data_IF_367275953926
#
_entry.id   IF_367275953926
#
_cell.length_a   1.000
_cell.length_b   1.000
_cell.length_c   1.000
_cell.angle_alpha   90.00
_cell.angle_beta   90.00
_cell.angle_gamma   90.00
#
_symmetry.space_group_name_H-M   'P 1'
#
loop_
_entity.id
_entity.type
_entity.pdbx_description
1 polymer ?
#
# COMPACT_ATOMS: atom_id res chain seq x y z
N UNK A 1 24.11 15.58 -11.10
CA UNK A 1 24.35 16.53 -9.88
C UNK A 1 25.38 17.37 -9.99
N UNK A 2 25.61 17.93 -9.16
CA UNK A 2 26.98 19.16 -9.44
C UNK A 2 28.41 17.91 -8.47
N UNK A 3 29.26 18.39 -9.26
CA UNK A 3 30.20 17.82 -8.67
C UNK A 3 31.16 18.68 -7.62
N UNK A 4 30.31 19.09 -6.71
CA UNK A 4 30.80 19.89 -5.28
C UNK A 4 30.55 18.81 -4.73
N UNK A 5 32.53 18.94 -3.84
CA UNK A 5 32.77 18.30 -2.64
C UNK A 5 32.21 18.99 -1.41
N UNK A 6 31.12 18.92 -1.08
CA UNK A 6 29.93 19.22 -0.15
C UNK A 6 30.87 19.40 1.45
N UNK A 7 31.77 18.19 1.66
CA UNK A 7 32.37 17.97 2.54
C UNK A 7 33.87 18.75 2.76
N UNK A 8 34.67 18.79 1.73
CA UNK A 8 35.35 19.59 1.34
C UNK A 8 35.13 21.34 1.73
N UNK A 9 33.73 21.87 1.02
CA UNK A 9 33.03 23.10 1.33
C UNK A 9 33.11 23.07 2.87
N UNK A 10 32.30 22.67 3.18
CA UNK A 10 32.32 22.51 4.58
C UNK A 10 33.49 22.40 5.58
N UNK A 11 34.67 22.26 5.38
CA UNK A 11 35.65 22.10 6.43
C UNK A 11 36.04 23.60 5.72
N UNK A 12 36.33 24.00 4.53
CA UNK A 12 36.99 25.18 3.77
C UNK A 12 36.23 26.53 5.16
N UNK A 13 34.44 26.32 5.05
CA UNK A 13 33.47 26.96 5.92
C UNK A 13 34.13 27.08 7.20
N UNK A 14 34.17 26.30 7.98
CA UNK A 14 34.28 25.90 9.32
C UNK A 14 36.05 26.40 9.58
N UNK A 15 37.09 26.53 8.61
CA UNK A 15 38.05 27.39 8.40
C UNK A 15 38.19 28.74 8.61
N UNK A 16 37.17 29.13 7.86
CA UNK A 16 36.81 30.54 7.42
C UNK A 16 36.20 31.23 8.69
N UNK A 17 36.63 32.85 8.41
CA UNK A 17 36.04 33.53 9.94
C UNK A 17 34.44 33.49 9.68
N UNK A 18 33.74 32.93 10.98
CA UNK A 18 32.59 32.71 11.37
C UNK A 18 31.47 33.72 11.32
N UNK A 19 31.97 34.99 12.13
CA UNK A 19 31.16 36.16 12.21
C UNK A 19 30.30 36.50 11.01
N UNK A 20 30.04 37.47 11.17
CA UNK A 20 29.18 38.14 9.90
C UNK A 20 30.00 39.26 9.41
N UNK A 21 29.99 38.64 7.92
CA UNK A 21 30.92 39.43 6.85
C UNK A 21 30.23 41.57 6.73
N UNK A 22 31.01 42.08 7.01
CA UNK A 22 30.38 43.51 7.47
C UNK A 22 31.06 44.22 5.96
N UNK A 23 30.94 45.43 5.86
CA UNK A 23 31.04 45.99 4.78
C UNK A 23 32.20 47.19 5.98
N UNK A 24 33.69 47.26 5.39
CA UNK A 24 34.49 47.87 5.78
C UNK A 24 34.92 49.37 4.66
N UNK A 25 35.20 50.28 5.03
CA UNK A 25 35.58 51.23 3.87
C UNK A 25 36.63 52.47 4.00
N UNK A 26 37.19 52.69 3.50
CA UNK A 26 37.89 54.02 3.89
C UNK A 26 38.28 55.29 2.72
N UNK A 27 39.23 56.05 2.40
CA UNK A 27 39.02 56.67 1.28
C UNK A 27 39.63 56.22 -0.04
N UNK A 28 38.29 55.58 -0.80
CA UNK A 28 38.38 55.52 -2.18
C UNK A 28 38.42 54.00 -1.84
N UNK A 29 38.38 53.53 -1.16
CA UNK A 29 38.39 51.69 -1.63
C UNK A 29 37.01 51.34 -0.20
N UNK A 30 36.55 50.10 -1.00
CA UNK A 30 35.11 49.23 -0.23
C UNK A 30 36.31 47.75 0.07
N UNK A 31 35.86 47.06 1.04
CA UNK A 31 36.38 45.88 1.22
C UNK A 31 35.14 45.16 2.08
N UNK A 32 35.70 44.01 2.62
CA UNK A 32 34.99 42.91 3.42
C UNK A 32 35.98 42.66 4.97
N UNK A 33 35.36 42.83 6.56
CA UNK A 33 35.87 42.24 7.52
C UNK A 33 34.75 41.10 7.92
N UNK A 34 35.50 40.78 9.16
CA UNK A 34 34.54 39.94 10.04
C UNK A 34 34.30 40.61 11.35
N UNK A 35 32.67 40.62 11.37
CA UNK A 35 32.61 41.53 12.79
C UNK A 35 32.82 40.85 14.23
N UNK A 36 33.32 39.88 14.07
CA UNK A 36 33.85 38.91 15.49
C UNK A 36 35.10 39.38 15.68
N UNK A 37 36.02 40.05 15.21
CA UNK A 37 37.59 40.64 15.17
C UNK A 37 38.22 39.75 15.67
N UNK A 38 38.52 39.20 15.50
CA UNK A 38 39.39 37.92 16.08
C UNK A 38 39.75 37.03 15.33
N UNK A 39 39.72 36.11 14.59
CA UNK A 39 39.57 35.33 13.40
C UNK A 39 40.74 35.55 12.49
N UNK A 40 41.19 37.36 11.67
CA UNK A 40 41.29 37.86 11.12
C UNK A 40 42.60 38.97 11.43
N UNK A 41 42.39 39.41 12.78
CA UNK A 41 43.22 40.43 13.40
C UNK A 41 42.68 41.67 13.15
N UNK A 42 41.02 41.74 12.43
CA UNK A 42 40.98 43.33 11.89
C UNK A 42 41.34 42.95 10.49
N UNK A 43 42.04 42.28 9.71
CA UNK A 43 42.67 42.60 8.35
C UNK A 43 41.08 42.03 7.84
N UNK A 44 41.32 43.28 6.19
CA UNK A 44 40.58 42.81 5.29
C UNK A 44 40.62 41.73 4.95
N UNK A 45 39.62 41.08 4.56
CA UNK A 45 38.80 39.38 4.21
C UNK A 45 38.98 39.44 2.65
N UNK A 46 38.57 40.68 1.76
CA UNK A 46 38.32 40.90 0.55
C UNK A 46 38.31 42.17 0.37
N UNK A 47 39.07 42.59 -1.15
CA UNK A 47 38.82 44.10 -1.67
C UNK A 47 37.96 43.70 -3.12
N UNK A 48 36.69 44.25 -3.28
CA UNK A 48 36.63 44.00 -4.74
C UNK A 48 36.87 45.61 -5.37
N UNK A 49 36.94 45.78 -6.70
CA UNK A 49 37.41 46.83 -7.92
C UNK A 49 36.61 46.29 -9.18
N UNK A 50 36.77 47.57 -9.63
CA UNK A 50 35.69 47.57 -11.11
C UNK A 50 34.80 48.39 -10.98
N UNK A 51 33.69 48.34 -12.16
CA UNK A 51 32.29 48.04 -11.92
C UNK A 51 31.30 47.90 -11.10
N UNK A 52 31.58 46.52 -10.98
CA UNK A 52 30.71 45.69 -10.17
C UNK A 52 31.09 45.47 -8.49
N UNK A 53 32.12 46.38 -8.35
CA UNK A 53 32.62 46.05 -7.07
C UNK A 53 31.57 46.06 -6.13
N UNK A 54 30.55 47.02 -5.85
CA UNK A 54 29.33 46.99 -4.89
C UNK A 54 28.51 45.38 -4.83
N UNK A 55 28.44 44.97 -6.01
CA UNK A 55 27.11 43.90 -6.84
C UNK A 55 28.21 42.77 -6.01
N UNK A 56 29.58 42.67 -6.36
CA UNK A 56 30.34 41.24 -5.91
C UNK A 56 30.51 41.53 -4.57
N UNK A 57 30.67 42.41 -3.75
CA UNK A 57 30.82 42.55 -2.11
C UNK A 57 29.68 42.30 -1.72
N UNK A 58 28.57 42.85 -1.99
CA UNK A 58 27.49 42.37 -1.49
C UNK A 58 26.80 40.97 -1.83
N UNK A 59 27.36 40.42 -2.66
CA UNK A 59 27.01 39.03 -2.86
C UNK A 59 28.07 38.12 -1.84
N UNK A 60 29.36 38.05 -2.05
CA UNK A 60 30.24 37.78 -0.86
C UNK A 60 29.70 37.83 0.44
N UNK A 61 29.36 38.89 1.02
CA UNK A 61 29.03 39.26 2.40
C UNK A 61 27.73 38.10 2.63
N UNK A 62 26.97 38.23 1.73
CA UNK A 62 25.45 37.90 2.09
C UNK A 62 25.76 35.85 1.62
N UNK A 63 27.19 35.22 0.88
CA UNK A 63 27.52 33.79 0.59
C UNK A 63 28.79 33.80 1.69
N UNK A 64 28.42 34.56 3.31
CA UNK A 64 29.42 34.08 3.90
C UNK A 64 29.52 33.01 4.65
N UNK A 65 30.12 32.54 5.34
CA UNK A 65 30.74 31.12 5.29
C UNK A 65 29.31 30.61 6.48
N UNK A 66 28.98 31.34 7.16
CA UNK A 66 28.01 30.84 8.19
C UNK A 66 26.32 30.60 7.09
N UNK A 67 26.07 31.57 5.89
CA UNK A 67 25.26 31.31 5.42
C UNK A 67 25.39 29.64 4.13
N UNK A 68 27.32 29.92 3.92
CA UNK A 68 27.22 28.35 3.34
C UNK A 68 26.99 26.95 4.26
N UNK A 69 27.51 27.45 5.53
CA UNK A 69 26.97 26.24 6.12
C UNK A 69 25.32 25.74 6.49
N UNK A 70 24.68 26.63 6.57
CA UNK A 70 23.09 26.84 6.75
C UNK A 70 22.88 26.11 5.73
N UNK A 71 23.18 26.36 4.59
CA UNK A 71 22.74 26.06 2.67
C UNK A 71 23.17 24.64 2.88
N UNK A 72 24.30 24.06 3.67
CA UNK A 72 24.74 22.85 3.64
C UNK A 72 23.76 21.95 4.95
N UNK A 73 23.43 22.63 5.60
CA UNK A 73 22.58 21.59 6.58
C UNK A 73 21.55 21.44 6.23
N UNK A 74 20.49 22.26 5.65
CA UNK A 74 19.42 22.50 5.24
C UNK A 74 19.41 21.71 3.74
N UNK A 75 20.33 21.52 2.78
CA UNK A 75 20.59 19.95 1.79
C UNK A 75 20.96 19.13 2.42
N UNK A 76 21.57 18.31 3.59
CA UNK A 76 21.85 17.40 4.18
C UNK A 76 20.38 16.89 4.57
N UNK A 77 19.68 17.69 5.36
CA UNK A 77 18.55 17.55 5.41
C UNK A 77 17.30 16.88 4.74
N UNK A 78 17.49 17.60 3.44
CA UNK A 78 16.45 17.28 2.25
C UNK A 78 17.35 15.83 1.91
N UNK A 79 18.20 15.72 1.89
CA UNK A 79 18.88 14.79 1.33
C UNK A 79 18.30 13.52 2.18
N UNK A 80 18.51 13.39 3.17
CA UNK A 80 18.16 12.18 4.38
C UNK A 80 16.24 12.58 4.23
N UNK A 81 15.45 13.20 4.14
CA UNK A 81 14.14 13.34 3.83
C UNK A 81 13.67 12.54 2.21
N UNK A 82 14.60 13.07 1.34
CA UNK A 82 14.73 12.01 0.05
C UNK A 82 14.56 10.67 0.04
N UNK A 83 16.01 10.87 0.75
CA UNK A 83 15.93 9.12 1.23
C UNK A 83 14.64 8.11 1.76
N UNK A 84 14.44 8.56 3.14
CA UNK A 84 13.47 8.46 4.17
C UNK A 84 12.12 8.12 2.95
N UNK A 85 11.72 9.01 2.15
CA UNK A 85 10.80 9.09 1.01
C UNK A 85 10.84 7.73 0.07
N UNK A 86 12.38 7.58 -0.55
CA UNK A 86 12.47 6.64 -0.92
C UNK A 86 12.33 5.22 -0.74
N UNK A 87 12.72 4.95 0.45
CA UNK A 87 12.28 4.05 1.31
C UNK A 87 11.09 3.31 1.86
N UNK A 88 9.97 4.53 2.33
CA UNK A 88 8.94 4.68 2.47
C UNK A 88 8.24 3.93 1.23
N UNK A 89 8.50 4.37 -0.33
CA UNK A 89 8.21 4.40 -1.89
C UNK A 89 8.05 2.68 -1.94
N UNK A 90 9.69 2.39 -1.44
CA UNK A 90 10.03 1.23 -2.22
C UNK A 90 8.94 0.08 -1.44
N UNK A 91 8.99 0.41 0.55
CA UNK A 91 8.19 -0.50 0.95
C UNK A 91 6.53 -0.73 0.24
N UNK A 92 6.05 0.24 0.25
CA UNK A 92 4.72 0.67 -0.37
C UNK A 92 4.78 -0.35 -1.79
N UNK A 93 5.72 -0.05 -2.63
CA UNK A 93 5.67 -0.93 -4.22
C UNK A 93 6.03 -2.74 -3.43
N UNK A 94 6.95 -2.63 -2.40
CA UNK A 94 6.70 -4.54 -2.54
C UNK A 94 5.50 -4.65 -1.51
N UNK A 95 4.29 -3.68 -1.37
CA UNK A 95 2.73 -4.32 -1.16
C UNK A 95 2.26 -4.99 -2.11
N UNK A 96 2.43 -4.73 -3.42
CA UNK A 96 1.64 -4.94 -4.64
C UNK A 96 1.83 -6.21 -4.81
N UNK A 97 2.69 -7.40 -4.55
CA UNK A 97 2.45 -8.89 -4.74
C UNK A 97 1.06 -9.57 -4.07
N UNK A 98 0.50 -8.99 -3.12
CA UNK A 98 -0.55 -9.40 -2.43
C UNK A 98 -2.07 -8.94 -3.50
N UNK A 99 -1.55 -7.59 -3.67
CA UNK A 99 -3.01 -7.98 -4.82
C UNK A 99 -3.54 -8.53 -5.81
N UNK A 100 -2.29 -9.25 -6.47
CA UNK A 100 -2.42 -9.70 -7.80
C UNK A 100 -2.79 -11.46 -7.03
N UNK A 101 -2.78 -11.23 -6.33
CA UNK A 101 -2.89 -12.70 -5.37
C UNK A 101 -4.28 -12.30 -4.65
N UNK A 102 -4.75 -11.75 -4.16
CA UNK A 102 -6.14 -11.36 -3.58
C UNK A 102 -7.31 -11.06 -4.34
N UNK A 103 -6.61 -10.41 -5.53
CA UNK A 103 -7.45 -10.73 -7.07
C UNK A 103 -7.87 -11.86 -7.61
N UNK A 104 -6.27 -12.85 -7.70
CA UNK A 104 -6.88 -13.80 -8.08
C UNK A 104 -7.45 -15.28 -7.15
N UNK A 105 -7.71 -15.00 -6.15
CA UNK A 105 -8.78 -15.26 -4.84
C UNK A 105 -10.00 -14.92 -5.06
N UNK A 106 -10.56 -13.98 -5.81
CA UNK A 106 -11.39 -13.19 -5.35
C UNK A 106 -11.96 -13.81 -6.69
N UNK A 107 -11.04 -13.58 -7.51
CA UNK A 107 -11.74 -14.53 -9.17
C UNK A 107 -12.48 -16.20 -8.80
N UNK A 108 -11.42 -16.57 -8.03
CA UNK A 108 -11.80 -18.25 -7.88
C UNK A 108 -12.88 -17.94 -6.98
N UNK A 109 -13.20 -17.24 -5.87
CA UNK A 109 -14.38 -17.43 -5.03
C UNK A 109 -15.28 -17.26 -5.80
N UNK A 110 -15.05 -16.06 -6.68
CA UNK A 110 -16.45 -15.76 -7.62
C UNK A 110 -16.86 -17.24 -8.62
N UNK A 111 -15.81 -17.96 -9.17
CA UNK A 111 -16.20 -19.15 -9.69
C UNK A 111 -16.71 -20.51 -8.99
N UNK A 112 -16.53 -20.31 -7.68
CA UNK A 112 -16.70 -21.90 -6.81
C UNK A 112 -18.22 -21.21 -6.17
N UNK A 113 -18.66 -20.02 -6.13
CA UNK A 113 -19.71 -19.30 -5.69
C UNK A 113 -20.78 -19.62 -6.70
N UNK A 114 -20.49 -18.92 -8.20
CA UNK A 114 -21.30 -19.78 -9.98
C UNK A 114 -21.11 -20.89 -9.58
N UNK A 115 -20.57 -22.09 -9.38
CA UNK A 115 -20.71 -23.34 -9.43
C UNK A 115 -21.42 -23.84 -8.09
N UNK A 116 -21.31 -23.46 -6.54
CA UNK A 116 -22.40 -23.70 -5.87
C UNK A 116 -23.58 -23.05 -6.42
N UNK A 117 -23.74 -22.14 -6.53
CA UNK A 117 -25.15 -21.67 -7.09
C UNK A 117 -25.96 -22.68 -7.84
N UNK A 118 -25.16 -23.59 -8.83
CA UNK A 118 -25.49 -24.26 -10.17
C UNK A 118 -26.22 -25.67 -9.20
N UNK A 119 -25.17 -26.07 -8.70
CA UNK A 119 -25.15 -27.30 -8.26
C UNK A 119 -26.12 -27.49 -7.12
N UNK A 120 -26.69 -26.09 -6.16
CA UNK A 120 -27.82 -25.72 -5.43
C UNK A 120 -29.34 -25.91 -5.89
N UNK A 121 -29.23 -25.25 -7.59
CA UNK A 121 -30.30 -25.68 -8.33
C UNK A 121 -30.47 -27.11 -8.95
N UNK A 122 -29.35 -27.44 -9.45
CA UNK A 122 -29.51 -28.72 -9.27
C UNK A 122 -29.98 -30.06 -8.55
N UNK A 123 -29.57 -29.75 -7.17
CA UNK A 123 -30.14 -30.20 -6.07
C UNK A 123 -31.74 -30.33 -5.82
N UNK A 124 -32.19 -29.00 -5.97
CA UNK A 124 -33.57 -28.35 -5.93
C UNK A 124 -34.41 -29.23 -6.93
N UNK A 125 -33.96 -29.20 -8.38
CA UNK A 125 -34.64 -30.04 -9.13
C UNK A 125 -34.98 -31.25 -9.12
N UNK A 126 -33.16 -31.56 -8.66
CA UNK A 126 -33.67 -33.64 -8.79
C UNK A 126 -34.64 -33.62 -7.06
N UNK A 127 -34.92 -33.10 -5.88
CA UNK A 127 -35.50 -33.17 -5.06
C UNK A 127 -36.97 -32.80 -5.48
N UNK A 128 -37.14 -32.02 -6.79
CA UNK A 128 -38.79 -31.60 -7.11
C UNK A 128 -38.69 -32.72 -8.02
N UNK A 129 -38.04 -33.60 -8.69
CA UNK A 129 -38.16 -34.86 -9.89
C UNK A 129 -38.89 -36.51 -8.65
N UNK A 130 -37.68 -36.53 -7.78
CA UNK A 130 -38.23 -36.76 -6.49
C UNK A 130 -39.37 -36.96 -5.93
N UNK A 131 -40.39 -35.93 -5.42
CA UNK A 131 -41.44 -35.50 -4.83
C UNK A 131 -41.94 -35.95 -5.76
N UNK A 132 -42.38 -35.49 -7.55
CA UNK A 132 -42.82 -35.90 -8.54
C UNK A 132 -43.29 -37.48 -8.20
N UNK A 133 -41.94 -38.59 -8.31
CA UNK A 133 -42.11 -40.08 -8.65
C UNK A 133 -43.02 -40.47 -7.15
N UNK A 134 -42.48 -40.21 -6.41
CA UNK A 134 -43.67 -40.16 -5.23
C UNK A 134 -44.67 -40.05 -5.21
N UNK A 135 -44.97 -39.30 -5.62
CA UNK A 135 -46.82 -38.60 -6.26
C UNK A 135 -47.39 -39.79 -6.95
N UNK A 136 -46.71 -39.65 -8.22
CA UNK A 136 -47.09 -40.94 -8.84
C UNK A 136 -47.04 -41.87 -8.64
N UNK A 137 -46.10 -43.07 -7.65
CA UNK A 137 -46.49 -44.09 -7.65
C UNK A 137 -47.26 -44.18 -6.46
N UNK A 138 -47.18 -43.04 -5.48
CA UNK A 138 -48.50 -43.06 -4.59
C UNK A 138 -50.51 -43.23 -5.14
N UNK A 139 -50.01 -42.46 -6.52
CA UNK A 139 -51.74 -42.16 -7.08
C UNK A 139 -51.81 -43.16 -8.29
N UNK A 140 -50.87 -43.98 -9.01
CA UNK A 140 -51.12 -44.76 -9.72
C UNK A 140 -51.66 -46.17 -9.46
N UNK A 141 -52.90 -46.35 -9.46
CA UNK A 141 -53.88 -47.65 -9.70
C UNK A 141 -53.06 -49.08 -9.98
N UNK A 142 -51.99 -48.79 -11.37
CA UNK A 142 -51.38 -49.87 -11.36
C UNK A 142 -50.26 -50.41 -10.24
N UNK A 143 -50.22 -49.78 -9.27
CA UNK A 143 -49.40 -50.32 -8.31
C UNK A 143 -49.89 -51.19 -7.39
N UNK A 144 -51.10 -50.75 -6.96
CA UNK A 144 -52.42 -51.52 -5.94
C UNK A 144 -51.51 -51.13 -4.56
N UNK A 145 -52.33 -52.24 -3.68
CA UNK A 145 -52.12 -52.33 -2.19
C UNK A 145 -50.33 -52.63 -1.99
N UNK A 146 -49.90 -52.74 -2.56
CA UNK A 146 -48.63 -53.48 -2.82
C UNK A 146 -47.70 -52.11 -2.73
N UNK A 147 -47.36 -51.09 -3.41
CA UNK A 147 -46.48 -49.60 -3.44
C UNK A 147 -46.87 -48.90 -2.07
N UNK A 148 -48.24 -49.31 -1.41
CA UNK A 148 -48.25 -48.52 -0.18
C UNK A 148 -47.39 -48.89 1.17
N UNK A 149 -47.36 -50.47 0.96
CA UNK A 149 -46.21 -51.37 1.86
C UNK A 149 -45.47 -52.02 1.05
N UNK A 150 -44.20 -52.42 1.65
CA UNK A 150 -43.43 -53.21 0.90
C UNK A 150 -41.33 -52.74 0.27
N UNK A 151 -41.54 -53.76 -0.27
CA UNK A 151 -39.74 -53.14 -1.23
C UNK A 151 -40.01 -53.23 -2.74
N UNK A 152 -40.06 -52.02 -3.36
CA UNK A 152 -40.19 -51.10 -4.36
C UNK A 152 -38.75 -51.45 -5.11
N UNK A 153 -38.53 -52.23 -6.06
CA UNK A 153 -37.40 -52.94 -6.88
C UNK A 153 -37.21 -51.84 -7.81
N UNK A 154 -36.22 -50.80 -8.53
CA UNK A 154 -36.25 -50.49 -9.70
C UNK A 154 -34.84 -50.66 -10.17
N UNK A 155 -34.65 -51.45 -11.55
CA UNK A 155 -32.96 -51.96 -11.82
C UNK A 155 -32.44 -52.09 -10.39
N UNK A 156 -31.30 -51.83 -9.74
CA UNK A 156 -30.28 -52.29 -8.79
C UNK A 156 -30.50 -51.30 -7.59
N UNK A 157 -31.80 -50.44 -7.90
CA UNK A 157 -32.04 -50.02 -6.36
C UNK A 157 -33.52 -50.29 -5.81
N UNK A 158 -33.22 -50.73 -4.26
CA UNK A 158 -34.13 -50.80 -3.67
C UNK A 158 -34.85 -50.13 -2.75
N UNK A 159 -35.68 -49.86 -3.04
CA UNK A 159 -36.17 -49.03 -1.91
C UNK A 159 -37.54 -49.65 -0.88
N UNK A 160 -37.21 -50.11 0.27
CA UNK A 160 -38.05 -50.12 1.36
C UNK A 160 -38.89 -49.10 2.44
N UNK A 161 -40.03 -48.91 1.70
CA UNK A 161 -41.04 -48.48 1.80
C UNK A 161 -41.06 -48.37 3.96
N UNK A 162 -41.26 -49.54 4.24
CA UNK A 162 -41.57 -49.78 5.50
C UNK A 162 -41.01 -49.57 6.74
N UNK A 163 -39.16 -49.45 6.22
CA UNK A 163 -38.49 -48.50 6.96
C UNK A 163 -37.93 -47.43 6.38
N UNK A 164 -38.28 -46.12 5.48
CA UNK A 164 -38.75 -45.02 5.84
C UNK A 164 -39.62 -44.60 6.11
N UNK A 165 -41.19 -45.20 6.09
CA UNK A 165 -41.81 -44.69 7.21
C UNK A 165 -42.04 -44.63 8.49
N UNK A 166 -41.16 -46.29 9.30
CA UNK A 166 -41.26 -46.24 10.59
C UNK A 166 -39.91 -44.81 11.33
N UNK A 167 -38.30 -44.72 10.00
CA UNK A 167 -38.12 -43.53 9.99
C UNK A 167 -38.22 -42.62 10.32
N UNK A 168 -39.10 -41.77 9.81
CA UNK A 168 -39.94 -40.47 9.63
C UNK A 168 -40.81 -40.46 10.88
N UNK A 169 -41.79 -41.60 11.12
CA UNK A 169 -42.38 -41.41 12.27
C UNK A 169 -41.52 -41.67 13.78
N UNK A 170 -39.93 -41.92 13.42
CA UNK A 170 -39.06 -42.13 14.70
C UNK A 170 -38.29 -40.31 15.01
N UNK A 171 -38.18 -39.65 13.67
CA UNK A 171 -38.17 -38.16 13.49
C UNK A 171 -38.97 -37.00 14.11
N UNK A 172 -39.94 -37.65 14.40
CA UNK A 172 -41.13 -36.38 14.87
C UNK A 172 -41.74 -35.58 14.13
N UNK A 173 -41.49 -35.32 12.68
CA UNK A 173 -42.06 -34.96 11.89
C UNK A 173 -43.37 -35.01 11.55
N UNK A 174 -44.39 -34.41 11.86
CA UNK A 174 -45.76 -33.99 11.74
C UNK A 174 -45.64 -33.47 10.59
N UNK A 175 -46.11 -33.54 9.32
CA UNK A 175 -46.71 -32.66 8.03
C UNK A 175 -47.96 -32.33 8.75
N UNK A 176 -48.45 -31.06 9.78
CA UNK A 176 -49.15 -29.97 9.36
C UNK A 176 -48.94 -28.60 8.52
N UNK A 177 -49.83 -28.90 7.42
CA UNK A 177 -49.92 -27.68 6.48
C UNK A 177 -49.99 -26.64 6.99
#
# INVERSE_FOLDING_TARGET
MSNIDKQALRADALEATGGSWVRESGEGWEAICCDDDQGNAGFIIAEFQGENATANRKFVQSANPATVLALLDELEAKDKSISFLKNQLAQLANFNPDWDKLEAATDSLREHMAELTAARKRIAELSHHLQNAHEFIEHTEAFGHEASNGILCCGDAQWNIDASKSALSASGFNGEV
#
